data_IF_944700786519
#
_entry.id   IF_944700786519
#
_cell.length_a   1.000
_cell.length_b   1.000
_cell.length_c   1.000
_cell.angle_alpha   90.00
_cell.angle_beta   90.00
_cell.angle_gamma   90.00
#
_symmetry.space_group_name_H-M   'P 1'
#
loop_
_entity.id
_entity.type
_entity.pdbx_description
1 polymer ?
#
# COMPACT_ATOMS: atom_id res chain seq x y z
N UNK A 1 -16.88 -6.18 -15.32
CA UNK A 1 -16.01 -6.83 -14.44
C UNK A 1 -16.11 -6.44 -13.36
N UNK A 2 -16.00 -7.91 -12.61
CA UNK A 2 -15.99 -7.99 -11.21
C UNK A 2 -14.91 -8.30 -11.05
N UNK A 3 -14.56 -7.11 -9.33
CA UNK A 3 -13.38 -7.69 -8.51
C UNK A 3 -13.59 -8.70 -7.97
N UNK A 4 -12.23 -9.20 -8.31
CA UNK A 4 -12.21 -10.38 -7.73
C UNK A 4 -12.23 -10.78 -6.06
N UNK A 5 -11.66 -10.20 -5.70
CA UNK A 5 -11.54 -10.41 -3.92
C UNK A 5 -11.03 -8.69 -4.16
N UNK A 6 -11.17 -8.01 -2.87
CA UNK A 6 -11.17 -6.77 -2.27
C UNK A 6 -11.33 -6.32 -1.01
N UNK A 7 -10.53 -5.79 -0.30
CA UNK A 7 -10.38 -5.36 1.18
C UNK A 7 -9.80 -3.80 1.19
N UNK A 8 -9.84 -2.85 2.40
CA UNK A 8 -9.64 -1.49 2.35
C UNK A 8 -9.75 -1.46 3.89
N UNK A 9 -8.35 -0.91 4.07
CA UNK A 9 -8.30 -0.37 5.27
C UNK A 9 -7.62 0.93 5.73
N UNK A 10 -7.92 1.44 6.78
CA UNK A 10 -7.76 3.22 7.02
C UNK A 10 -6.11 3.21 7.71
N UNK A 11 -5.52 3.59 7.02
CA UNK A 11 -4.40 3.93 7.56
C UNK A 11 -3.73 5.34 7.61
N UNK A 12 -2.67 5.71 8.15
CA UNK A 12 -2.48 6.73 8.07
C UNK A 12 -0.92 6.80 7.63
N UNK A 13 -0.15 8.07 7.68
CA UNK A 13 1.01 8.09 6.73
C UNK A 13 1.59 9.13 5.91
N UNK A 14 2.15 8.95 5.25
CA UNK A 14 2.20 9.75 3.81
C UNK A 14 2.91 9.56 2.81
N UNK A 15 2.36 9.49 1.60
CA UNK A 15 2.53 9.26 0.18
C UNK A 15 3.32 10.50 -0.73
N UNK A 16 3.69 10.22 -2.07
CA UNK A 16 3.83 10.79 -3.27
C UNK A 16 3.42 10.77 -3.96
N UNK A 17 2.52 11.37 -4.43
CA UNK A 17 1.53 11.48 -5.60
C UNK A 17 2.16 12.14 -6.91
N UNK A 18 1.42 11.99 -7.45
CA UNK A 18 1.49 12.85 -9.20
C UNK A 18 1.97 14.46 -8.66
N UNK A 19 1.23 15.01 -8.05
CA UNK A 19 1.11 16.38 -7.23
C UNK A 19 1.97 16.69 -5.95
N UNK A 20 3.01 15.67 -5.69
CA UNK A 20 3.78 16.07 -4.74
C UNK A 20 3.12 14.71 -3.33
N UNK A 21 3.80 15.09 -1.67
CA UNK A 21 3.42 14.64 -1.05
C UNK A 21 1.83 14.63 -0.37
N UNK A 22 1.50 14.14 -0.01
CA UNK A 22 0.21 14.03 0.11
C UNK A 22 -0.17 12.87 1.81
N UNK A 23 -1.25 13.58 3.08
CA UNK A 23 -1.47 12.55 3.92
C UNK A 23 -2.49 11.34 3.00
N UNK A 24 -1.65 10.46 3.63
CA UNK A 24 -2.54 8.62 3.32
C UNK A 24 -3.75 8.41 4.28
N UNK A 25 -4.74 8.02 3.89
CA UNK A 25 -5.95 7.76 4.43
C UNK A 25 -6.34 6.62 4.56
N UNK A 26 -6.29 5.92 3.35
CA UNK A 26 -6.76 4.63 2.98
C UNK A 26 -6.20 3.66 2.19
N UNK A 27 -5.85 2.56 2.27
CA UNK A 27 -5.06 1.30 1.62
C UNK A 27 -6.28 0.64 0.80
N UNK A 28 -6.65 0.80 -0.34
CA UNK A 28 -6.99 -0.53 -1.14
C UNK A 28 -6.82 -1.42 -1.65
N UNK A 29 -7.04 -2.74 -0.69
CA UNK A 29 -6.16 -4.34 -2.16
C UNK A 29 -6.77 -4.41 -2.81
N UNK A 30 -6.60 -5.12 -3.71
CA UNK A 30 -7.47 -5.80 -4.43
C UNK A 30 -6.79 -7.23 -5.30
N UNK A 31 -7.09 -8.20 -5.43
CA UNK A 31 -6.61 -9.17 -6.61
C UNK A 31 -7.62 -9.20 -7.71
N UNK A 32 -7.08 -8.99 -9.02
CA UNK A 32 -7.73 -8.61 -10.30
C UNK A 32 -7.05 -7.96 -10.95
N UNK A 33 -7.27 -7.82 -12.09
CA UNK A 33 -6.76 -7.16 -13.50
C UNK A 33 -6.32 -5.99 -13.22
N UNK A 34 -4.29 -6.71 -14.02
CA UNK A 34 -3.65 -4.61 -13.79
C UNK A 34 -4.65 -4.00 -14.83
N UNK A 35 -3.84 -2.94 -14.44
CA UNK A 35 -4.18 -2.13 -15.99
C UNK A 35 -2.70 -2.24 -16.66
N UNK A 36 -1.62 -1.93 -16.09
CA UNK A 36 0.13 -2.22 -16.79
C UNK A 36 0.89 -3.06 -16.57
N UNK A 37 0.61 -3.69 -15.66
CA UNK A 37 1.45 -5.30 -15.43
C UNK A 37 1.09 -6.07 -16.22
N UNK A 38 2.33 -7.22 -16.85
CA UNK A 38 1.77 -8.05 -17.83
C UNK A 38 1.60 -9.33 -16.99
N UNK A 39 0.86 -9.35 -16.09
CA UNK A 39 -0.30 -10.39 -15.46
C UNK A 39 -1.77 -10.43 -16.08
N UNK A 40 -2.20 -11.54 -15.53
CA UNK A 40 -3.09 -11.99 -16.09
C UNK A 40 -4.47 -11.24 -15.14
N UNK A 41 -3.71 -11.39 -13.99
CA UNK A 41 -4.41 -11.17 -12.37
C UNK A 41 -2.92 -10.84 -11.60
N UNK A 42 -3.63 -9.18 -10.62
CA UNK A 42 -2.36 -9.11 -9.79
C UNK A 42 -2.75 -8.53 -8.66
N UNK A 43 -1.79 -8.75 -7.40
CA UNK A 43 -2.00 -7.78 -6.41
C UNK A 43 -1.79 -6.34 -6.56
N UNK A 44 -2.91 -5.46 -6.32
CA UNK A 44 -3.05 -4.08 -6.81
C UNK A 44 -3.35 -3.79 -5.63
N UNK A 45 -2.72 -2.33 -4.92
CA UNK A 45 -2.52 -1.79 -3.66
C UNK A 45 -2.56 -0.39 -4.57
N UNK A 46 -3.85 0.21 -3.67
CA UNK A 46 -4.05 2.07 -4.25
C UNK A 46 -4.08 2.63 -2.70
N UNK A 47 -2.94 2.88 -2.92
CA UNK A 47 -3.31 4.09 -1.55
C UNK A 47 -3.72 5.73 -1.87
N UNK A 48 -4.77 6.06 -1.00
CA UNK A 48 -5.45 7.11 -1.34
C UNK A 48 -5.97 8.27 -0.36
N UNK A 49 -6.49 9.39 -0.59
CA UNK A 49 -6.69 10.26 0.12
C UNK A 49 -7.78 11.00 -0.78
N UNK A 50 -8.91 10.35 -0.66
CA UNK A 50 -10.22 11.07 -1.62
C UNK A 50 -10.43 12.50 -1.10
N UNK A 51 -10.27 13.11 -0.17
CA UNK A 51 -10.68 14.18 0.06
C UNK A 51 -9.61 15.26 -0.25
N UNK A 52 -8.70 14.95 -0.88
CA UNK A 52 -7.34 15.70 -1.28
C UNK A 52 -7.31 15.85 -2.96
N UNK A 53 -8.66 14.90 -3.65
CA UNK A 53 -8.66 14.69 -4.97
C UNK A 53 -8.13 13.13 -5.58
N UNK A 54 -8.35 13.57 -7.01
CA UNK A 54 -7.33 12.02 -7.89
C UNK A 54 -6.19 12.25 -7.50
N UNK A 55 -5.53 13.34 -7.77
CA UNK A 55 -4.13 13.32 -7.87
C UNK A 55 -3.50 12.51 -6.16
N UNK A 56 -4.49 12.67 -5.45
CA UNK A 56 -3.94 12.21 -4.11
C UNK A 56 -4.10 10.32 -4.09
N UNK A 57 -3.34 9.91 -4.62
CA UNK A 57 -3.56 8.31 -5.21
C UNK A 57 -1.76 7.65 -5.02
N UNK A 58 -1.67 6.98 -4.76
CA UNK A 58 -0.17 5.60 -5.56
C UNK A 58 -1.01 4.61 -5.93
N UNK A 59 -0.41 3.80 -6.87
CA UNK A 59 -1.08 2.55 -7.27
C UNK A 59 0.25 1.61 -7.84
N UNK A 60 -0.25 0.72 -6.97
CA UNK A 60 0.87 -0.78 -7.43
C UNK A 60 0.59 -1.52 -7.77
N UNK A 61 0.92 -2.34 -8.42
CA UNK A 61 0.29 -3.81 -9.23
C UNK A 61 1.71 -4.87 -9.20
N UNK A 62 1.51 -5.95 -8.27
CA UNK A 62 2.03 -7.33 -8.04
C UNK A 62 1.79 -8.34 -8.51
N UNK A 63 2.99 -8.74 -8.55
CA UNK A 63 2.88 -10.51 -8.90
C UNK A 63 2.25 -11.10 -7.05
N UNK A 64 2.14 -12.10 -7.39
CA UNK A 64 1.51 -12.31 -5.74
C UNK A 64 2.72 -12.95 -5.56
N UNK A 65 4.14 -13.83 -6.00
CA UNK A 65 4.98 -13.82 -4.81
C UNK A 65 5.98 -12.45 -4.61
N UNK A 66 5.77 -11.50 -5.55
CA UNK A 66 5.88 -10.30 -4.76
C UNK A 66 5.32 -9.48 -3.79
N UNK A 67 4.19 -9.75 -4.11
CA UNK A 67 3.50 -9.14 -2.62
C UNK A 67 3.68 -10.05 -1.42
N UNK A 68 3.91 -11.40 -1.80
CA UNK A 68 4.26 -12.01 -0.17
C UNK A 68 5.86 -11.48 0.01
N UNK A 69 6.66 -11.65 -0.81
CA UNK A 69 7.80 -10.95 -0.32
C UNK A 69 7.72 -9.56 -0.11
N UNK A 70 6.98 -8.82 -0.24
CA UNK A 70 6.64 -7.15 0.32
C UNK A 70 6.24 -7.46 2.02
N UNK A 71 5.24 -8.58 1.95
CA UNK A 71 4.86 -8.55 3.42
C UNK A 71 5.94 -8.80 4.16
N UNK A 72 6.81 -9.74 3.71
CA UNK A 72 7.73 -10.66 5.11
C UNK A 72 8.60 -9.69 4.72
N UNK A 73 8.81 -9.02 4.40
CA UNK A 73 10.50 -7.21 4.05
C UNK A 73 9.64 -6.52 5.36
N UNK A 74 8.10 -6.15 5.11
CA UNK A 74 7.76 -5.04 5.87
C UNK A 74 7.76 -5.86 7.28
N UNK A 75 7.44 -6.68 7.62
CA UNK A 75 7.61 -7.73 9.16
C UNK A 75 8.71 -7.47 9.18
N UNK A 76 9.67 -7.96 8.85
CA UNK A 76 11.09 -8.07 9.28
C UNK A 76 11.82 -7.20 9.88
N UNK A 77 11.35 -6.01 8.52
CA UNK A 77 12.31 -4.01 9.20
C UNK A 77 11.38 -3.97 10.18
N UNK A 78 10.05 -4.38 11.02
CA UNK A 78 9.19 -3.80 11.92
C UNK A 78 9.68 -4.79 13.55
N UNK A 79 9.82 -6.18 13.00
CA UNK A 79 10.69 -6.90 14.32
C UNK A 79 11.81 -6.65 14.26
N UNK A 80 12.93 -5.88 13.59
CA UNK A 80 13.61 -5.66 14.25
C UNK A 80 13.84 -3.98 14.45
N UNK A 81 12.87 -2.87 14.30
CA UNK A 81 12.43 -2.10 14.95
C UNK A 81 11.65 -2.59 16.34
N UNK A 82 11.66 -3.42 16.53
CA UNK A 82 10.57 -3.79 17.96
C UNK A 82 11.96 -4.18 18.56
N UNK A 83 13.22 -4.68 18.16
CA UNK A 83 13.75 -5.50 18.77
C UNK A 83 15.01 -4.63 19.13
N UNK A 84 15.31 -3.61 18.75
CA UNK A 84 16.23 -2.43 19.05
C UNK A 84 15.55 -1.17 20.00
N UNK A 85 14.16 -1.26 20.13
CA UNK A 85 13.22 -0.32 20.70
C UNK A 85 12.91 0.39 20.28
N UNK A 86 12.69 1.19 19.04
CA UNK A 86 12.55 1.97 17.90
C UNK A 86 10.85 2.30 18.25
N UNK A 87 9.82 0.72 18.48
CA UNK A 87 9.12 1.04 18.19
C UNK A 87 8.07 2.11 19.20
N UNK A 88 9.06 1.88 20.52
CA UNK A 88 8.40 2.62 21.69
C UNK A 88 8.84 4.20 21.70
N UNK A 89 9.47 4.88 21.04
CA UNK A 89 9.47 6.53 20.74
C UNK A 89 8.54 6.89 20.31
N UNK A 90 8.42 8.00 20.99
CA UNK A 90 7.46 8.77 20.66
C UNK A 90 6.89 9.64 18.98
N UNK A 91 5.89 10.08 18.97
CA UNK A 91 5.63 10.87 17.78
C UNK A 91 6.04 12.28 17.67
N UNK A 92 6.88 12.49 16.62
CA UNK A 92 7.57 13.88 16.57
C UNK A 92 6.84 14.93 15.88
#
# INVERSE_FOLDING_TARGET
MCTMIAQQAQIEGSGQGKSGWFALREVDVSYDYPFDAPFEHALNIDFVNEAQGPGARVAVELSVEAARTLVETIQAVLSRAEAGGFLAEPKV
#
